data_IF_571299865785
#
_entry.id   IF_571299865785
#
_cell.length_a   1.000
_cell.length_b   1.000
_cell.length_c   1.000
_cell.angle_alpha   90.00
_cell.angle_beta   90.00
_cell.angle_gamma   90.00
#
_symmetry.space_group_name_H-M   'P 1'
#
loop_
_entity.id
_entity.type
_entity.pdbx_description
1 polymer ?
#
# COMPACT_ATOMS: atom_id res chain seq x y z
N UNK A 1 7.99 -0.97 52.75
CA UNK A 1 6.13 -0.41 53.16
C UNK A 1 5.56 0.81 53.92
N UNK A 2 6.98 1.68 54.06
CA UNK A 2 6.69 2.87 54.74
C UNK A 2 6.55 3.73 54.21
N UNK A 3 6.98 4.57 52.79
CA UNK A 3 6.33 5.66 51.67
C UNK A 3 5.03 5.98 51.70
N UNK A 4 4.56 4.73 51.37
CA UNK A 4 3.45 4.42 50.94
C UNK A 4 2.22 5.04 52.01
N UNK A 5 2.24 4.84 53.23
CA UNK A 5 1.30 5.16 54.25
C UNK A 5 1.77 7.01 54.97
N UNK A 6 2.86 7.18 54.90
CA UNK A 6 3.15 8.34 54.72
C UNK A 6 2.44 9.50 53.61
N UNK A 7 2.57 8.77 52.37
CA UNK A 7 1.79 9.08 51.19
C UNK A 7 0.23 9.76 51.04
N UNK A 8 -0.22 8.59 51.61
CA UNK A 8 -1.74 8.65 51.94
C UNK A 8 -2.14 9.62 53.17
N UNK A 9 -1.89 9.45 54.24
CA UNK A 9 -1.85 10.66 55.01
C UNK A 9 -1.58 12.19 54.96
N UNK A 10 -0.99 12.61 53.39
CA UNK A 10 -0.79 13.84 52.85
C UNK A 10 -2.08 14.12 52.38
N UNK A 11 -2.93 12.83 51.67
CA UNK A 11 -3.64 12.89 50.75
C UNK A 11 -5.00 12.94 50.93
N UNK A 12 -5.64 14.21 51.26
CA UNK A 12 -6.92 14.05 51.79
C UNK A 12 -7.76 14.33 50.73
N UNK A 13 -7.66 13.77 49.35
CA UNK A 13 -8.44 13.84 48.17
C UNK A 13 -8.77 12.25 47.99
N UNK A 14 -10.48 11.75 48.38
CA UNK A 14 -10.77 11.36 47.66
C UNK A 14 -11.31 10.26 46.78
N UNK A 15 -10.50 11.55 45.63
CA UNK A 15 -10.31 10.66 44.19
C UNK A 15 -9.44 10.08 43.95
N UNK A 16 -7.99 9.97 45.25
CA UNK A 16 -7.25 9.21 44.65
C UNK A 16 -6.98 7.62 45.06
N UNK A 17 -7.99 7.49 46.21
CA UNK A 17 -8.14 5.74 46.19
C UNK A 17 -8.77 4.85 45.36
N UNK A 18 -9.21 5.56 44.43
CA UNK A 18 -9.55 4.31 43.59
C UNK A 18 -9.19 4.19 42.19
N UNK A 19 -8.16 5.38 41.82
CA UNK A 19 -6.88 5.43 40.79
C UNK A 19 -5.51 4.15 41.80
N UNK A 20 -5.45 4.22 43.19
CA UNK A 20 -4.30 3.11 43.68
C UNK A 20 -5.41 2.11 43.64
N UNK A 21 -6.94 2.15 43.84
CA UNK A 21 -7.27 0.82 43.95
C UNK A 21 -6.88 0.02 42.31
N UNK A 22 -7.10 0.60 41.37
CA UNK A 22 -7.15 0.52 40.04
C UNK A 22 -5.85 0.09 39.76
N UNK A 23 -4.52 1.01 40.27
CA UNK A 23 -3.04 0.74 40.03
C UNK A 23 -2.81 -0.41 40.37
N UNK A 24 -3.25 -0.93 41.74
CA UNK A 24 -2.78 -2.16 42.69
C UNK A 24 -3.57 -3.73 42.11
N UNK A 25 -4.61 -3.55 41.61
CA UNK A 25 -5.17 -4.58 40.54
C UNK A 25 -4.38 -4.63 39.36
N UNK A 26 -4.04 -3.68 38.60
CA UNK A 26 -3.20 -3.95 37.67
C UNK A 26 -2.21 -4.75 37.59
N UNK A 27 -1.18 -3.91 38.76
CA UNK A 27 0.03 -4.83 39.20
C UNK A 27 0.06 -5.81 39.76
N UNK A 28 -1.34 -6.40 40.74
CA UNK A 28 -1.82 -7.53 41.09
C UNK A 28 -1.61 -8.41 39.90
N UNK A 29 -2.35 -8.29 39.26
CA UNK A 29 -2.61 -9.17 37.94
C UNK A 29 -1.67 -9.10 37.07
N UNK A 30 -0.46 -8.06 36.71
CA UNK A 30 0.10 -8.35 35.74
C UNK A 30 1.63 -9.29 36.76
N UNK A 31 1.56 -9.19 38.25
CA UNK A 31 2.47 -10.21 39.24
C UNK A 31 1.96 -11.77 39.23
N UNK A 32 0.63 -11.94 38.88
CA UNK A 32 -0.60 -13.05 38.78
C UNK A 32 0.18 -13.58 37.45
N UNK A 33 -0.37 -13.00 36.76
CA UNK A 33 0.45 -13.81 34.93
C UNK A 33 1.43 -13.63 34.85
N UNK A 34 2.43 -13.10 35.11
CA UNK A 34 3.95 -13.24 35.08
C UNK A 34 4.55 -14.08 36.03
N UNK A 35 3.65 -14.73 37.36
CA UNK A 35 4.07 -15.84 38.18
C UNK A 35 3.77 -17.08 37.60
N UNK A 36 2.39 -16.87 36.70
CA UNK A 36 1.76 -17.88 36.57
C UNK A 36 2.39 -18.18 34.91
N UNK A 37 2.96 -17.54 34.09
CA UNK A 37 4.20 -17.64 33.55
C UNK A 37 5.17 -18.22 33.58
N UNK A 38 5.46 -17.92 34.67
CA UNK A 38 7.43 -18.65 35.35
C UNK A 38 6.63 -20.32 35.92
N UNK A 39 5.32 -20.60 36.47
CA UNK A 39 5.36 -22.14 36.78
C UNK A 39 5.65 -22.69 35.25
N UNK A 40 6.97 -23.52 35.52
CA UNK A 40 7.23 -24.52 34.33
C UNK A 40 7.30 -24.54 32.96
N UNK A 41 7.89 -23.73 32.05
CA UNK A 41 7.94 -23.74 30.48
C UNK A 41 7.81 -25.77 30.40
N UNK A 42 6.83 -25.84 29.51
CA UNK A 42 7.20 -27.71 29.07
C UNK A 42 8.40 -27.46 27.93
N UNK A 43 8.88 -26.40 27.33
CA UNK A 43 9.86 -26.22 26.18
C UNK A 43 10.37 -25.14 26.57
N UNK A 44 11.53 -24.54 26.87
CA UNK A 44 12.51 -23.51 27.12
C UNK A 44 13.22 -23.44 25.61
N UNK A 45 12.71 -22.47 24.75
CA UNK A 45 13.77 -22.26 23.41
C UNK A 45 14.84 -21.34 23.90
N UNK A 46 16.37 -21.53 23.16
CA UNK A 46 17.30 -21.07 23.11
C UNK A 46 18.28 -21.50 21.74
N UNK A 47 18.16 -20.18 20.69
CA UNK A 47 18.48 -20.38 19.66
C UNK A 47 20.06 -21.29 19.61
N UNK A 48 20.75 -20.88 20.53
CA UNK A 48 22.63 -21.31 20.53
C UNK A 48 22.49 -22.88 20.76
N UNK A 49 21.69 -23.20 21.98
CA UNK A 49 21.94 -24.39 22.47
C UNK A 49 20.58 -25.59 22.33
N UNK A 50 19.76 -25.11 21.40
CA UNK A 50 18.66 -25.93 21.12
C UNK A 50 17.58 -25.48 20.17
N UNK A 51 18.08 -24.87 19.10
CA UNK A 51 17.86 -24.41 17.90
C UNK A 51 16.67 -25.11 17.26
N UNK A 52 15.77 -26.46 17.16
CA UNK A 52 15.05 -27.13 16.98
C UNK A 52 14.11 -27.28 18.44
N UNK A 53 13.38 -26.96 19.05
CA UNK A 53 13.44 -27.18 20.23
C UNK A 53 11.72 -28.05 19.80
N UNK A 54 11.08 -28.27 18.39
CA UNK A 54 9.95 -28.89 18.18
C UNK A 54 10.40 -30.09 17.84
N UNK A 55 11.63 -30.67 17.87
CA UNK A 55 11.66 -32.19 17.37
C UNK A 55 10.93 -33.15 18.53
N UNK A 56 11.19 -32.62 19.62
CA UNK A 56 10.42 -33.87 20.93
C UNK A 56 9.39 -33.46 21.02
N UNK A 57 8.45 -32.60 20.28
CA UNK A 57 7.30 -32.24 20.51
C UNK A 57 6.42 -33.24 20.04
N UNK A 58 5.21 -34.25 20.27
CA UNK A 58 4.54 -34.97 19.41
C UNK A 58 3.20 -34.44 18.70
N UNK A 59 3.11 -34.95 17.62
CA UNK A 59 2.14 -33.69 17.01
C UNK A 59 0.88 -34.44 17.61
N UNK A 60 0.08 -32.90 17.70
CA UNK A 60 -1.49 -32.78 18.29
C UNK A 60 -1.11 -32.51 20.05
N UNK A 61 0.39 -32.54 20.78
CA UNK A 61 0.38 -32.27 21.75
C UNK A 61 0.38 -30.74 22.29
N UNK A 62 -0.08 -30.44 23.44
CA UNK A 62 0.10 -29.05 23.57
C UNK A 62 0.95 -28.66 24.77
N UNK A 63 1.73 -27.83 24.50
CA UNK A 63 3.18 -27.32 24.83
C UNK A 63 3.45 -25.98 25.60
N UNK A 64 3.66 -25.63 26.51
CA UNK A 64 4.00 -24.39 27.28
C UNK A 64 5.63 -23.50 26.78
N UNK A 65 5.96 -22.72 25.75
CA UNK A 65 6.74 -22.56 24.78
C UNK A 65 7.38 -21.34 25.82
N UNK A 66 8.18 -21.18 26.42
CA UNK A 66 9.32 -19.91 26.69
C UNK A 66 10.46 -19.90 25.52
N UNK A 67 10.35 -18.53 24.74
CA UNK A 67 11.91 -18.15 24.67
C UNK A 67 12.91 -17.46 25.87
N UNK A 68 13.97 -18.35 26.11
CA UNK A 68 14.90 -17.90 26.66
C UNK A 68 16.28 -16.99 25.57
N UNK A 69 16.94 -15.89 26.60
CA UNK A 69 17.89 -15.33 25.94
C UNK A 69 17.47 -14.36 24.24
N UNK A 70 16.33 -13.29 24.38
CA UNK A 70 16.15 -11.89 23.45
C UNK A 70 17.42 -11.18 24.46
N UNK A 71 18.80 -11.61 24.42
CA UNK A 71 19.46 -10.34 24.04
C UNK A 71 18.61 -8.79 24.15
N UNK A 72 17.83 -8.39 24.52
CA UNK A 72 17.63 -6.88 24.74
C UNK A 72 19.16 -6.03 24.54
N UNK A 73 19.61 -5.89 24.23
CA UNK A 73 20.66 -4.28 24.33
C UNK A 73 20.52 -3.14 24.83
N UNK A 74 20.52 -3.43 26.42
CA UNK A 74 20.24 -2.49 27.08
C UNK A 74 21.26 -1.26 27.64
N UNK A 75 21.31 -0.96 25.89
CA UNK A 75 21.91 0.64 25.64
C UNK A 75 20.30 1.31 25.61
N UNK A 76 19.80 1.63 26.62
CA UNK A 76 18.89 2.92 25.78
C UNK A 76 20.14 4.36 26.04
N UNK A 77 20.46 4.20 25.11
CA UNK A 77 20.82 5.88 24.28
C UNK A 77 19.55 6.89 24.33
N UNK A 78 19.45 7.34 25.29
CA UNK A 78 18.24 8.39 25.35
C UNK A 78 18.83 9.79 24.53
N UNK A 79 18.50 9.72 23.25
CA UNK A 79 18.67 10.77 22.32
C UNK A 79 17.58 11.44 23.09
N UNK A 80 18.04 12.72 24.08
CA UNK A 80 17.31 13.61 24.23
C UNK A 80 16.78 14.31 22.86
N UNK A 81 15.26 14.89 22.90
CA UNK A 81 14.41 15.11 21.86
C UNK A 81 14.46 16.58 22.54
N UNK A 82 15.29 17.35 22.50
CA UNK A 82 15.74 18.99 22.72
C UNK A 82 14.05 19.56 21.74
N UNK A 83 13.19 20.01 22.56
CA UNK A 83 11.80 20.57 22.04
C UNK A 83 12.65 21.95 21.65
N UNK A 84 13.31 21.90 20.62
CA UNK A 84 13.08 23.58 20.20
C UNK A 84 12.07 24.04 19.86
N UNK A 85 11.49 24.16 20.66
CA UNK A 85 10.09 26.01 20.60
C UNK A 85 11.71 26.59 19.57
N UNK A 86 11.57 26.72 18.00
CA UNK A 86 12.04 28.29 17.89
C UNK A 86 11.33 27.81 16.23
N UNK A 87 10.85 29.13 15.53
CA UNK A 87 10.39 28.68 14.25
C UNK A 87 11.91 28.97 13.71
N UNK A 88 11.25 28.54 12.44
CA UNK A 88 12.51 29.27 11.10
C UNK A 88 13.88 28.40 11.34
N UNK A 89 14.34 27.25 10.30
CA UNK A 89 15.40 26.69 9.32
C UNK A 89 14.71 25.64 9.20
N UNK A 90 14.80 26.28 7.03
CA UNK A 90 14.39 24.52 6.86
C UNK A 90 15.55 23.74 7.16
N UNK A 91 15.49 22.07 7.48
CA UNK A 91 16.73 21.65 6.86
C UNK A 91 15.90 20.33 6.12
N UNK A 92 16.45 20.72 4.48
CA UNK A 92 16.02 20.13 3.56
C UNK A 92 16.65 18.71 3.68
N UNK A 93 16.29 18.18 4.06
CA UNK A 93 15.72 16.44 4.16
C UNK A 93 15.79 16.45 2.80
N UNK A 94 16.38 15.71 1.78
CA UNK A 94 16.30 15.27 0.41
C UNK A 94 15.29 14.19 0.12
N UNK A 95 13.98 14.31 0.07
CA UNK A 95 13.39 13.07 0.03
C UNK A 95 14.17 12.66 -0.79
N UNK A 96 14.32 11.32 -0.77
CA UNK A 96 14.69 10.59 -2.25
C UNK A 96 13.87 11.12 -3.47
N UNK A 97 13.61 10.92 -4.27
CA UNK A 97 12.30 11.19 -5.24
C UNK A 97 11.73 9.69 -5.17
N UNK A 98 10.75 9.50 -4.99
CA UNK A 98 10.40 8.70 -4.90
C UNK A 98 9.57 8.12 -6.65
N UNK A 99 10.70 7.11 -6.75
CA UNK A 99 10.12 6.63 -8.26
C UNK A 99 8.84 6.32 -8.42
N UNK A 100 8.30 7.04 -9.26
CA UNK A 100 6.92 6.61 -9.11
C UNK A 100 6.71 5.66 -10.65
N UNK A 101 6.33 4.34 -10.16
CA UNK A 101 6.01 3.35 -11.19
C UNK A 101 4.84 3.21 -11.64
N UNK A 102 4.56 3.72 -13.25
CA UNK A 102 3.10 3.80 -13.47
C UNK A 102 2.64 2.66 -13.38
N UNK A 103 1.42 2.30 -13.33
CA UNK A 103 -0.03 1.34 -12.80
C UNK A 103 -1.20 1.67 -13.47
N UNK A 104 -0.97 2.29 -14.40
CA UNK A 104 -2.51 2.43 -15.42
C UNK A 104 -2.92 0.74 -15.41
N UNK A 105 -2.88 0.44 -16.10
CA UNK A 105 -3.20 -1.16 -16.23
C UNK A 105 -2.41 -2.04 -14.93
N UNK A 106 -2.83 -2.40 -14.20
CA UNK A 106 -2.66 -3.86 -13.15
C UNK A 106 -3.23 -4.89 -13.57
N UNK A 107 -2.61 -5.89 -14.51
CA UNK A 107 -3.35 -7.09 -15.20
C UNK A 107 -2.96 -7.93 -14.33
N UNK A 108 -3.86 -8.57 -14.00
CA UNK A 108 -4.06 -10.33 -13.12
C UNK A 108 -3.65 -11.14 -13.97
N UNK A 109 -2.80 -12.37 -13.64
CA UNK A 109 -2.34 -13.32 -15.04
C UNK A 109 -2.72 -14.66 -13.20
N UNK A 110 -3.07 -15.81 -13.87
CA UNK A 110 -3.44 -16.92 -12.89
C UNK A 110 -1.89 -17.68 -12.37
N UNK A 111 -1.66 -18.02 -11.63
CA UNK A 111 -0.11 -18.18 -10.95
C UNK A 111 -0.38 -20.02 -11.62
N UNK A 112 -1.11 -20.59 -11.52
CA UNK A 112 -1.32 -22.04 -11.98
C UNK A 112 -1.46 -22.10 -13.55
N UNK A 113 -1.81 -21.28 -14.29
CA UNK A 113 -2.18 -21.43 -15.95
C UNK A 113 -0.60 -20.91 -16.27
N UNK A 114 0.17 -22.31 -16.38
CA UNK A 114 1.27 -22.12 -17.62
C UNK A 114 1.14 -21.49 -18.66
N UNK A 115 0.44 -21.29 -19.68
CA UNK A 115 0.28 -20.93 -20.61
C UNK A 115 0.01 -19.08 -20.75
N UNK A 116 -0.93 -18.80 -19.86
CA UNK A 116 -1.30 -17.35 -19.19
C UNK A 116 0.00 -16.51 -18.43
N UNK A 117 0.52 -17.37 -18.22
CA UNK A 117 1.74 -17.20 -17.58
C UNK A 117 3.00 -16.32 -18.40
N UNK A 118 3.34 -17.50 -19.53
CA UNK A 118 3.92 -17.51 -21.19
C UNK A 118 3.74 -16.29 -21.71
N UNK A 119 1.93 -16.09 -21.77
CA UNK A 119 1.57 -15.52 -22.50
C UNK A 119 1.71 -13.87 -22.14
N UNK A 120 1.82 -13.77 -20.73
CA UNK A 120 2.01 -12.45 -19.64
C UNK A 120 3.53 -11.91 -20.35
N UNK A 121 4.32 -12.42 -20.79
CA UNK A 121 5.68 -11.61 -21.18
C UNK A 121 5.66 -11.13 -22.37
N UNK A 122 4.51 -11.09 -23.40
CA UNK A 122 3.93 -10.44 -24.67
C UNK A 122 3.51 -9.02 -23.79
N UNK A 123 2.58 -9.12 -22.91
CA UNK A 123 2.09 -7.85 -22.87
C UNK A 123 2.86 -6.56 -22.49
N UNK A 124 1.85 -5.63 -22.54
CA UNK A 124 2.53 -4.54 -22.82
C UNK A 124 1.84 -3.49 -21.50
N UNK A 125 1.58 -4.44 -20.31
CA UNK A 125 1.39 -3.31 -18.76
C UNK A 125 2.25 -3.07 -18.37
N UNK A 126 1.79 -1.80 -17.57
CA UNK A 126 2.22 -1.24 -16.58
C UNK A 126 2.27 -2.19 -15.50
N UNK A 127 1.81 -2.99 -15.18
CA UNK A 127 2.08 -3.47 -14.29
C UNK A 127 1.17 -5.38 -14.27
N UNK A 128 2.19 -6.24 -14.17
CA UNK A 128 1.74 -7.49 -14.01
C UNK A 128 1.39 -8.33 -12.83
N UNK A 129 0.62 -8.59 -12.44
CA UNK A 129 0.68 -8.99 -11.26
C UNK A 129 0.32 -10.97 -10.95
N UNK A 130 1.16 -11.40 -10.60
CA UNK A 130 0.97 -13.21 -10.47
C UNK A 130 0.23 -13.54 -9.66
N UNK A 131 -1.03 -13.75 -9.83
CA UNK A 131 -1.83 -14.60 -8.64
C UNK A 131 -1.71 -15.84 -7.88
N UNK A 132 -1.76 -15.97 -6.69
CA UNK A 132 -1.63 -16.68 -6.17
C UNK A 132 -2.91 -17.29 -5.24
N UNK A 133 -4.26 -16.18 -5.26
CA UNK A 133 -5.42 -15.97 -4.55
C UNK A 133 -6.30 -16.77 -5.41
N UNK A 134 -7.66 -15.89 -5.25
CA UNK A 134 -8.74 -16.23 -5.84
C UNK A 134 -8.52 -17.38 -7.14
N UNK A 135 -7.87 -16.72 -8.33
CA UNK A 135 -7.49 -17.14 -9.22
C UNK A 135 -7.00 -18.78 -9.23
N UNK A 136 -6.93 -19.54 -7.91
CA UNK A 136 -5.98 -20.52 -7.84
C UNK A 136 -6.72 -21.49 -7.03
N UNK A 137 -6.84 -22.77 -7.20
CA UNK A 137 -7.75 -23.48 -6.59
C UNK A 137 -6.58 -24.17 -5.32
N UNK A 138 -7.44 -24.58 -4.37
CA UNK A 138 -6.46 -24.66 -2.87
C UNK A 138 -5.37 -25.67 -3.36
N UNK A 139 -6.26 -26.56 -4.10
CA UNK A 139 -5.03 -28.47 -4.49
C UNK A 139 -3.70 -27.87 -5.30
N UNK A 140 -4.09 -26.41 -5.78
CA UNK A 140 -2.69 -26.44 -6.86
C UNK A 140 -1.84 -25.11 -6.56
N UNK A 141 -2.28 -24.68 -5.05
CA UNK A 141 -1.00 -23.15 -4.23
C UNK A 141 -0.16 -23.77 -4.15
N UNK A 142 0.58 -24.91 -4.20
CA UNK A 142 1.96 -25.47 -4.32
C UNK A 142 2.70 -25.05 -5.39
N UNK A 143 2.23 -25.67 -6.26
CA UNK A 143 2.18 -25.83 -7.65
C UNK A 143 2.53 -24.58 -8.63
N UNK A 144 1.27 -23.52 -8.07
CA UNK A 144 1.49 -22.21 -8.52
C UNK A 144 2.32 -21.34 -7.72
N UNK A 145 2.96 -21.52 -6.74
CA UNK A 145 3.89 -20.92 -6.24
C UNK A 145 5.58 -21.21 -6.89
N UNK A 146 5.71 -22.18 -7.17
CA UNK A 146 6.60 -22.73 -7.75
C UNK A 146 6.54 -22.26 -9.56
N UNK A 147 5.46 -22.11 -10.58
CA UNK A 147 5.68 -21.37 -11.51
C UNK A 147 5.45 -20.24 -11.40
N UNK A 148 4.85 -19.06 -10.04
CA UNK A 148 4.99 -17.64 -10.12
C UNK A 148 6.64 -17.29 -10.06
N UNK A 149 7.42 -18.26 -8.95
CA UNK A 149 9.10 -17.98 -8.59
C UNK A 149 9.90 -18.13 -10.15
N UNK A 150 9.02 -19.10 -11.17
CA UNK A 150 9.75 -19.39 -12.03
C UNK A 150 9.65 -18.51 -13.01
N UNK A 151 8.09 -18.16 -13.32
CA UNK A 151 7.94 -17.09 -14.00
C UNK A 151 8.85 -15.32 -13.76
N UNK A 152 8.51 -15.19 -12.24
CA UNK A 152 9.40 -14.04 -11.63
C UNK A 152 10.68 -14.03 -12.28
N UNK A 153 11.76 -14.92 -12.34
CA UNK A 153 13.17 -15.05 -12.37
C UNK A 153 13.34 -15.18 -14.04
N UNK A 154 12.28 -15.89 -14.66
CA UNK A 154 12.95 -16.12 -16.05
C UNK A 154 12.41 -15.14 -16.96
N UNK A 155 11.53 -14.36 -16.58
CA UNK A 155 11.01 -13.46 -17.55
C UNK A 155 12.21 -11.84 -17.67
N UNK A 156 12.67 -11.43 -18.48
CA UNK A 156 12.60 -10.15 -18.88
C UNK A 156 11.71 -9.20 -19.66
N UNK A 157 10.62 -9.75 -18.37
CA UNK A 157 9.55 -8.64 -18.59
C UNK A 157 9.89 -6.91 -18.74
N UNK A 158 9.66 -6.64 -19.95
CA UNK A 158 10.26 -5.40 -20.32
C UNK A 158 10.29 -4.74 -19.70
N UNK A 159 9.37 -3.25 -19.51
CA UNK A 159 8.92 -1.81 -18.17
C UNK A 159 8.05 -1.96 -17.17
N UNK A 160 7.47 -3.63 -17.44
CA UNK A 160 6.25 -3.90 -16.36
C UNK A 160 6.95 -4.08 -15.23
N UNK A 161 6.18 -3.73 -13.82
CA UNK A 161 6.25 -3.82 -12.68
C UNK A 161 5.88 -5.62 -12.66
N UNK A 162 7.10 -6.35 -11.99
CA UNK A 162 6.41 -7.67 -11.25
C UNK A 162 5.90 -7.62 -10.24
N UNK A 163 4.41 -7.81 -9.73
CA UNK A 163 4.20 -8.04 -8.49
C UNK A 163 3.24 -9.56 -8.46
N UNK A 164 3.12 -9.66 -7.16
CA UNK A 164 2.70 -10.90 -6.59
C UNK A 164 1.69 -10.57 -5.73
N UNK A 165 0.30 -11.43 -6.21
CA UNK A 165 -1.03 -11.54 -5.50
C UNK A 165 -1.05 -12.51 -4.32
N UNK A 166 -0.41 -12.31 -2.65
CA UNK A 166 -0.40 -13.46 -2.46
C UNK A 166 -1.87 -13.65 -1.54
N UNK A 167 -1.85 -14.98 -1.16
CA UNK A 167 -2.88 -15.26 -0.13
C UNK A 167 -3.00 -14.17 0.94
N UNK A 168 -4.59 -14.60 1.57
CA UNK A 168 -4.98 -13.46 2.68
C UNK A 168 -3.80 -13.87 3.88
N UNK A 169 -3.87 -12.88 5.14
CA UNK A 169 -3.26 -12.83 6.03
C UNK A 169 -4.32 -13.84 6.88
N UNK A 170 -3.89 -14.87 7.42
CA UNK A 170 -4.97 -15.46 7.98
C UNK A 170 -4.90 -16.61 7.35
N UNK A 171 -4.90 -16.80 6.31
CA UNK A 171 -5.57 -17.78 5.27
C UNK A 171 -5.02 -18.95 5.30
N UNK A 172 -3.92 -19.16 6.35
CA UNK A 172 -3.10 -20.64 6.29
C UNK A 172 -2.45 -20.91 4.70
N UNK A 173 -2.32 -19.75 4.14
CA UNK A 173 -1.42 -19.84 2.85
C UNK A 173 -0.48 -18.99 2.89
N UNK A 174 -0.44 -17.88 3.26
CA UNK A 174 0.24 -16.76 3.62
C UNK A 174 2.04 -17.02 3.41
N UNK A 175 2.25 -17.58 4.81
CA UNK A 175 3.46 -17.85 4.82
C UNK A 175 4.04 -18.94 3.88
N UNK A 176 3.76 -19.80 3.28
CA UNK A 176 4.40 -20.55 2.28
C UNK A 176 4.60 -19.59 0.87
N UNK A 177 3.51 -18.81 0.73
CA UNK A 177 3.56 -17.92 -0.20
C UNK A 177 4.71 -16.71 -0.36
N UNK A 178 4.84 -16.21 0.90
CA UNK A 178 6.07 -15.36 1.10
C UNK A 178 7.24 -16.46 1.22
N UNK A 179 7.13 -17.18 1.67
CA UNK A 179 8.62 -18.14 1.70
C UNK A 179 9.06 -18.69 0.61
N UNK A 180 8.57 -18.73 -0.40
CA UNK A 180 8.80 -19.00 -2.28
C UNK A 180 9.06 -17.14 -2.26
N UNK A 181 8.49 -16.34 -2.74
CA UNK A 181 8.33 -15.37 -3.61
C UNK A 181 9.38 -14.17 -2.83
N UNK A 182 9.79 -14.14 -1.99
CA UNK A 182 10.53 -13.37 -0.87
C UNK A 182 11.96 -13.98 -1.45
N UNK A 183 12.52 -15.08 -2.13
CA UNK A 183 13.51 -15.16 -2.58
C UNK A 183 13.58 -14.96 -4.48
N UNK A 184 12.88 -14.22 -4.75
CA UNK A 184 13.03 -13.49 -6.17
C UNK A 184 13.68 -12.41 -6.22
N UNK A 185 14.37 -12.48 -6.89
CA UNK A 185 15.88 -11.27 -7.42
C UNK A 185 14.90 -10.17 -7.65
N UNK A 186 13.53 -10.21 -8.62
CA UNK A 186 13.10 -9.73 -9.71
C UNK A 186 11.49 -9.43 -8.92
N UNK A 187 11.11 -9.81 -7.79
CA UNK A 187 9.85 -8.57 -7.23
C UNK A 187 9.86 -7.70 -6.87
N UNK A 188 8.90 -6.98 -7.46
CA UNK A 188 8.76 -5.21 -7.24
C UNK A 188 7.46 -5.03 -6.16
N UNK A 189 6.50 -5.89 -6.67
CA UNK A 189 5.32 -5.37 -5.43
C UNK A 189 4.56 -6.82 -4.88
N UNK A 190 4.21 -6.62 -3.89
CA UNK A 190 3.61 -7.43 -3.43
C UNK A 190 1.68 -7.31 -2.72
N UNK A 191 0.57 -7.48 -3.49
CA UNK A 191 -0.47 -7.08 -3.29
C UNK A 191 -1.21 -7.86 -2.36
N UNK A 192 -1.14 -7.52 -1.33
CA UNK A 192 -2.02 -8.15 -0.04
C UNK A 192 -3.56 -7.76 -0.06
N UNK A 193 -3.98 -9.12 -0.31
CA UNK A 193 -5.63 -9.31 -0.21
C UNK A 193 -6.46 -9.04 0.53
N UNK A 194 -7.55 -8.58 1.02
CA UNK A 194 -8.57 -8.39 2.24
C UNK A 194 -7.70 -7.68 3.41
N UNK A 195 -7.37 -6.88 2.99
CA UNK A 195 -6.72 -6.14 4.08
C UNK A 195 -7.85 -5.68 5.52
N UNK A 196 -7.84 -6.00 6.49
CA UNK A 196 -8.39 -5.58 7.55
C UNK A 196 -8.12 -4.69 8.47
N UNK A 197 -6.36 -4.43 8.69
CA UNK A 197 -5.87 -3.35 9.47
C UNK A 197 -4.47 -3.62 9.21
N UNK A 198 -4.15 -2.23 9.81
CA UNK A 198 -2.50 -2.22 10.01
C UNK A 198 -1.82 -3.57 10.21
N UNK A 199 -2.24 -4.83 11.30
CA UNK A 199 -1.59 -5.68 11.20
C UNK A 199 -0.98 -6.66 9.83
N UNK A 200 -2.11 -6.25 8.95
CA UNK A 200 -1.57 -7.18 7.91
C UNK A 200 -0.45 -6.43 6.68
N UNK A 201 -0.18 -5.72 6.79
CA UNK A 201 0.78 -4.43 6.13
C UNK A 201 1.85 -4.36 7.16
N UNK A 202 1.82 -4.89 8.30
CA UNK A 202 3.36 -4.73 9.35
C UNK A 202 3.57 -6.14 9.15
N UNK A 203 2.76 -7.40 9.17
CA UNK A 203 3.22 -8.97 9.35
C UNK A 203 3.74 -8.97 7.80
N UNK A 204 3.64 -8.63 6.76
CA UNK A 204 4.21 -8.69 5.57
C UNK A 204 5.10 -7.99 5.15
N UNK A 205 5.46 -6.26 5.88
CA UNK A 205 6.23 -5.71 5.93
C UNK A 205 7.78 -6.45 7.06
N UNK A 206 7.44 -7.27 8.22
CA UNK A 206 8.34 -7.71 8.73
C UNK A 206 8.65 -8.79 8.38
N UNK A 207 7.86 -9.76 7.59
CA UNK A 207 8.42 -11.24 6.82
C UNK A 207 9.21 -10.20 5.60
N UNK A 208 9.54 -9.57 4.44
CA UNK A 208 10.19 -8.90 4.03
C UNK A 208 11.72 -8.81 4.58
N UNK A 209 11.26 -7.97 5.77
CA UNK A 209 12.59 -7.76 6.36
C UNK A 209 13.63 -8.98 6.92
N UNK A 210 12.48 -9.93 7.04
CA UNK A 210 12.87 -11.24 7.63
C UNK A 210 13.98 -12.23 6.58
N UNK A 211 13.03 -12.76 5.79
CA UNK A 211 13.45 -13.22 4.62
C UNK A 211 13.83 -12.59 3.31
N UNK A 212 13.61 -11.41 2.63
CA UNK A 212 13.64 -10.91 1.91
C UNK A 212 15.53 -11.33 1.46
N UNK A 213 15.98 -11.17 0.14
CA UNK A 213 17.08 -11.16 -0.36
C UNK A 213 17.68 -9.44 0.65
N UNK A 214 18.83 -8.97 1.21
CA UNK A 214 18.40 -7.77 2.13
C UNK A 214 19.15 -7.08 0.80
N UNK A 215 19.79 -6.98 -0.62
CA UNK A 215 19.73 -6.22 -1.63
C UNK A 215 18.34 -6.15 -2.09
N UNK A 216 17.28 -6.73 -1.90
CA UNK A 216 15.92 -6.67 -2.69
C UNK A 216 14.85 -5.69 -2.02
N UNK A 217 15.11 -5.39 -0.34
CA UNK A 217 14.41 -5.51 0.79
C UNK A 217 13.35 -3.44 0.62
N UNK A 218 14.47 -3.11 0.06
CA UNK A 218 14.04 -1.75 -0.20
C UNK A 218 13.27 -1.15 -1.41
N UNK A 219 13.56 -2.02 -2.61
CA UNK A 219 12.57 -1.98 -3.57
C UNK A 219 11.40 -2.96 -3.28
N UNK A 220 11.32 -3.42 -2.86
CA UNK A 220 9.58 -4.23 -2.82
C UNK A 220 8.64 -3.30 -2.19
N UNK A 221 7.92 -3.03 -3.23
CA UNK A 221 6.25 -2.08 -2.45
C UNK A 221 5.21 -3.39 -2.33
N UNK A 222 4.41 -2.67 -1.35
CA UNK A 222 3.35 -3.53 -0.91
C UNK A 222 2.06 -2.49 -1.62
N UNK A 223 1.06 -3.11 -2.15
CA UNK A 223 0.07 -3.14 -2.31
C UNK A 223 -1.60 -3.45 -1.58
N UNK A 224 -2.22 -2.42 -0.97
CA UNK A 224 -3.30 -2.65 0.00
C UNK A 224 -4.47 -3.07 -0.82
N UNK A 225 -4.93 -4.81 -0.72
CA UNK A 225 -6.40 -4.65 -1.45
C UNK A 225 -7.66 -4.37 -0.27
N UNK A 226 -8.21 -3.35 -0.27
CA UNK A 226 -9.54 -3.22 0.44
C UNK A 226 -10.68 -3.28 0.19
N UNK A 227 -11.21 -4.30 0.78
CA UNK A 227 -12.40 -5.33 -0.38
C UNK A 227 -13.06 -5.65 1.12
N UNK A 228 -13.35 -5.17 2.20
CA UNK A 228 -14.48 -5.13 3.58
C UNK A 228 -14.51 -3.82 3.86
N UNK A 229 -16.04 -3.75 4.28
CA UNK A 229 -16.88 -3.04 5.32
C UNK A 229 -15.31 -2.22 6.41
N UNK A 230 -14.90 -3.65 7.08
CA UNK A 230 -13.87 -3.17 8.16
C UNK A 230 -12.23 -2.73 7.81
N UNK A 231 -12.27 -2.97 6.83
CA UNK A 231 -11.20 -3.06 5.92
C UNK A 231 -11.00 -0.88 5.88
N UNK A 232 -12.10 -0.53 5.39
CA UNK A 232 -12.41 0.93 5.03
C UNK A 232 -12.73 1.45 6.44
N UNK A 233 -12.93 0.66 7.48
CA UNK A 233 -13.29 1.70 8.79
C UNK A 233 -11.80 2.21 8.94
N UNK A 234 -11.23 0.84 8.74
CA UNK A 234 -9.51 1.05 9.54
C UNK A 234 -8.47 1.59 8.25
N UNK A 235 -8.71 2.09 7.33
CA UNK A 235 -8.11 2.61 5.90
C UNK A 235 -7.13 3.28 6.35
N UNK A 236 -7.25 4.28 7.48
CA UNK A 236 -6.31 5.33 7.95
C UNK A 236 -5.50 4.72 8.80
N UNK A 237 -5.23 3.25 9.60
CA UNK A 237 -4.16 2.76 10.21
C UNK A 237 -3.78 1.73 8.94
N UNK A 238 -4.45 1.65 8.10
CA UNK A 238 -3.91 1.16 7.17
C UNK A 238 -3.06 1.25 6.39
N UNK A 239 -3.42 2.48 5.86
CA UNK A 239 -2.19 3.35 5.14
C UNK A 239 -1.48 3.99 5.37
N UNK A 240 -1.18 4.23 6.92
CA UNK A 240 -0.06 4.92 8.19
C UNK A 240 0.61 3.75 8.58
N UNK A 241 0.15 2.21 8.13
CA UNK A 241 0.97 0.80 8.61
C UNK A 241 2.28 0.89 8.35
N UNK A 242 2.95 1.31 7.04
CA UNK A 242 4.47 1.37 6.57
C UNK A 242 4.53 1.60 5.44
N UNK A 243 6.04 2.53 5.51
CA UNK A 243 6.45 3.36 4.04
C UNK A 243 6.39 2.34 2.94
N UNK A 244 6.60 1.24 3.00
CA UNK A 244 6.76 0.49 1.94
C UNK A 244 5.48 0.53 0.61
N UNK A 245 4.05 0.80 1.49
CA UNK A 245 2.96 0.72 1.25
C UNK A 245 3.00 1.88 -0.21
N UNK A 246 2.34 1.23 -1.57
CA UNK A 246 2.36 2.45 -2.49
C UNK A 246 1.16 2.89 -3.04
N UNK A 247 0.43 1.88 -2.95
CA UNK A 247 -1.08 1.69 -3.66
C UNK A 247 -1.70 1.23 -2.88
N UNK A 248 -3.12 1.51 -3.15
CA UNK A 248 -4.37 1.03 -2.70
C UNK A 248 -5.06 0.50 -4.21
N UNK A 249 -5.57 -0.75 -3.87
CA UNK A 249 -6.80 -1.13 -4.67
C UNK A 249 -8.20 -1.68 -4.15
N UNK A 250 -9.31 -0.91 -5.07
CA UNK A 250 -10.12 -1.15 -4.54
C UNK A 250 -11.04 -2.95 -5.45
N UNK A 251 -10.79 -4.03 -4.60
CA UNK A 251 -11.84 -5.03 -5.06
C UNK A 251 -13.47 -4.97 -4.85
N UNK A 252 -13.99 -4.53 -5.79
CA UNK A 252 -15.70 -4.28 -5.88
C UNK A 252 -16.30 -5.98 -5.24
N UNK A 253 -16.15 -6.67 -5.90
CA UNK A 253 -16.73 -8.50 -5.89
C UNK A 253 -16.47 -8.67 -4.61
N UNK A 254 -15.55 -8.57 -3.97
CA UNK A 254 -15.31 -8.95 -2.47
C UNK A 254 -16.01 -7.87 -1.62
N UNK A 255 -15.93 -6.59 -2.13
CA UNK A 255 -16.77 -5.51 -1.16
C UNK A 255 -18.55 -5.70 -1.35
N UNK A 256 -18.76 -5.94 -2.02
CA UNK A 256 -20.28 -6.19 -2.39
C UNK A 256 -20.75 -7.16 -1.57
N UNK A 257 -19.59 -8.62 -1.60
CA UNK A 257 -20.13 -9.86 -1.31
C UNK A 257 -20.21 -9.55 0.78
N UNK A 258 -19.01 -8.64 1.12
CA UNK A 258 -18.73 -8.33 2.15
C UNK A 258 -19.94 -7.57 2.75
N UNK A 259 -20.94 -6.34 2.43
CA UNK A 259 -21.38 -5.44 2.26
C UNK A 259 -22.69 -6.00 1.90
N UNK A 260 -23.08 -6.88 1.68
CA UNK A 260 -24.54 -7.25 1.02
C UNK A 260 -24.81 -6.09 -0.45
N UNK A 261 -23.83 -5.57 -0.83
CA UNK A 261 -24.45 -4.60 -2.00
C UNK A 261 -24.54 -5.90 -3.27
N UNK A 262 -25.56 -5.31 -3.95
CA UNK A 262 -25.47 -5.84 -5.56
C UNK A 262 -25.30 -5.24 -6.42
N UNK A 263 -24.51 -5.60 -7.01
CA UNK A 263 -23.88 -4.69 -8.01
C UNK A 263 -24.52 -4.32 -9.32
N UNK A 264 -24.51 -3.21 -9.78
CA UNK A 264 -24.98 -2.23 -10.86
C UNK A 264 -24.72 -1.67 -11.85
N UNK A 265 -25.04 -1.58 -13.10
CA UNK A 265 -24.24 -1.23 -13.97
C UNK A 265 -24.18 0.52 -13.63
N UNK A 266 -24.52 0.95 -12.63
CA UNK A 266 -24.39 2.67 -12.73
C UNK A 266 -23.71 2.76 -11.57
N UNK A 267 -22.90 1.15 -11.03
CA UNK A 267 -21.86 1.32 -9.96
C UNK A 267 -21.83 2.87 -8.85
N UNK A 268 -23.61 3.14 -8.86
CA UNK A 268 -23.50 4.04 -7.41
C UNK A 268 -23.71 3.70 -6.12
N UNK A 269 -23.94 2.31 -6.02
CA UNK A 269 -23.83 1.62 -4.70
C UNK A 269 -22.44 1.63 -4.00
N UNK A 270 -21.37 1.98 -5.24
CA UNK A 270 -19.77 1.95 -4.60
C UNK A 270 -19.36 3.42 -4.88
N UNK A 271 -20.01 4.32 -4.43
CA UNK A 271 -19.92 5.65 -4.68
C UNK A 271 -18.98 6.13 -3.50
N UNK A 272 -19.43 5.74 -2.47
CA UNK A 272 -18.85 5.98 -1.35
C UNK A 272 -17.70 5.44 -0.97
N UNK A 273 -17.59 4.11 -1.25
CA UNK A 273 -16.47 3.20 -1.00
C UNK A 273 -15.14 3.61 -1.90
N UNK A 274 -15.55 4.08 -3.52
CA UNK A 274 -14.81 4.54 -4.05
C UNK A 274 -13.83 5.59 -3.86
N UNK A 275 -14.73 6.88 -3.76
CA UNK A 275 -14.45 8.00 -3.32
C UNK A 275 -13.55 8.12 -1.90
N UNK A 276 -13.73 7.50 -0.80
CA UNK A 276 -13.13 7.63 0.34
C UNK A 276 -11.89 6.39 0.07
N UNK A 277 -11.95 5.55 -0.81
CA UNK A 277 -10.75 4.93 -0.58
C UNK A 277 -9.39 6.04 -1.91
N UNK A 278 -10.10 6.97 -2.94
CA UNK A 278 -9.64 7.34 -3.53
C UNK A 278 -8.95 8.88 -2.25
N UNK A 279 -9.44 9.53 -1.86
CA UNK A 279 -9.45 10.47 -0.67
C UNK A 279 -8.46 9.59 0.10
N UNK A 280 -8.13 8.67 0.81
CA UNK A 280 -7.08 8.04 1.96
C UNK A 280 -6.18 7.96 1.25
N UNK A 281 -5.80 7.44 -0.37
CA UNK A 281 -4.16 7.42 -1.60
C UNK A 281 -4.23 8.40 -1.32
N UNK A 282 -4.71 9.69 -1.66
CA UNK A 282 -4.58 10.84 -2.01
C UNK A 282 -3.76 11.88 -0.83
N UNK A 283 -4.40 11.60 0.48
CA UNK A 283 -3.80 12.13 1.66
C UNK A 283 -2.59 11.57 1.98
N UNK A 284 -2.27 10.10 1.78
CA UNK A 284 -0.88 9.43 2.01
C UNK A 284 0.08 9.61 0.85
N UNK A 285 -0.29 10.09 -0.62
CA UNK A 285 0.37 10.01 -1.04
C UNK A 285 0.34 8.57 -2.03
N UNK A 286 -0.01 7.83 -1.44
CA UNK A 286 -0.66 6.52 -2.51
C UNK A 286 -1.33 6.62 -3.81
N UNK A 287 -1.13 5.85 -4.56
CA UNK A 287 -1.94 5.34 -5.78
C UNK A 287 -3.02 4.85 -5.27
N UNK A 288 -4.50 4.83 -6.46
CA UNK A 288 -5.74 4.61 -6.05
C UNK A 288 -5.95 3.55 -7.65
N UNK A 289 -5.91 2.24 -7.38
CA UNK A 289 -6.41 1.34 -8.16
C UNK A 289 -7.92 0.85 -8.41
N UNK A 290 -8.18 1.42 -9.49
CA UNK A 290 -9.86 1.05 -9.36
C UNK A 290 -10.23 -0.71 -9.44
N UNK A 291 -11.71 -0.70 -9.61
CA UNK A 291 -12.13 -2.13 -9.84
C UNK A 291 -11.80 -2.84 -10.84
N UNK A 292 -12.28 -4.07 -11.23
CA UNK A 292 -12.37 -4.87 -12.03
C UNK A 292 -13.67 -4.67 -12.81
N UNK A 293 -13.30 -4.73 -14.52
CA UNK A 293 -15.27 -4.68 -15.69
C UNK A 293 -14.69 -5.99 -15.64
N UNK A 294 -15.74 -6.85 -14.95
CA UNK A 294 -15.62 -8.11 -15.47
C UNK A 294 -16.43 -8.21 -16.66
N UNK A 295 -17.11 -7.92 -17.70
CA UNK A 295 -17.52 -7.44 -18.66
C UNK A 295 -16.33 -7.35 -19.93
N UNK A 296 -15.57 -7.81 -19.77
CA UNK A 296 -14.42 -7.85 -20.84
C UNK A 296 -14.53 -7.86 -22.09
N UNK A 297 -15.80 -8.45 -22.60
CA UNK A 297 -16.26 -8.58 -24.21
C UNK A 297 -16.81 -7.35 -24.62
N UNK A 298 -17.07 -6.73 -23.87
CA UNK A 298 -18.11 -5.32 -23.93
C UNK A 298 -16.93 -4.03 -23.47
N UNK A 299 -16.46 -3.78 -24.49
CA UNK A 299 -15.22 -2.29 -24.91
C UNK A 299 -16.20 -1.24 -24.37
N UNK A 300 -17.13 -0.99 -24.63
CA UNK A 300 -17.93 0.37 -24.14
C UNK A 300 -18.05 0.27 -22.53
N UNK A 301 -18.50 -0.53 -22.03
CA UNK A 301 -18.48 -0.64 -20.36
C UNK A 301 -16.87 -0.23 -19.92
N UNK A 302 -16.14 -0.83 -20.58
CA UNK A 302 -14.86 -0.69 -19.97
C UNK A 302 -14.18 0.86 -20.04
N UNK A 303 -14.94 1.39 -21.36
CA UNK A 303 -14.36 2.62 -21.63
C UNK A 303 -14.87 3.53 -20.66
N UNK A 304 -16.70 3.40 -20.13
CA UNK A 304 -17.34 3.92 -19.51
C UNK A 304 -16.55 3.97 -17.57
N UNK A 305 -16.45 3.07 -17.33
CA UNK A 305 -15.79 2.60 -15.93
C UNK A 305 -13.98 3.17 -16.09
N UNK A 306 -13.73 3.24 -17.19
CA UNK A 306 -12.46 3.73 -17.00
C UNK A 306 -12.43 5.40 -16.93
N UNK A 307 -13.31 5.84 -17.99
CA UNK A 307 -13.69 7.41 -17.56
C UNK A 307 -13.53 8.08 -16.16
N UNK A 308 -14.72 7.50 -15.57
CA UNK A 308 -15.30 7.22 -14.24
C UNK A 308 -14.50 7.16 -13.07
N UNK A 309 -13.62 6.26 -12.92
CA UNK A 309 -12.03 6.04 -12.32
C UNK A 309 -11.57 6.86 -12.34
N UNK A 310 -11.09 7.55 -13.58
CA UNK A 310 -10.33 8.83 -13.85
C UNK A 310 -10.44 9.81 -13.66
N UNK A 311 -11.79 10.20 -13.42
CA UNK A 311 -13.04 11.06 -13.11
C UNK A 311 -12.89 11.57 -11.25
N UNK A 312 -13.20 10.28 -10.79
CA UNK A 312 -12.75 9.76 -9.17
C UNK A 312 -11.69 10.47 -8.75
N UNK A 313 -10.48 10.48 -9.39
CA UNK A 313 -9.00 10.37 -9.07
C UNK A 313 -8.28 9.25 -9.13
N UNK A 314 -8.73 7.97 -9.35
CA UNK A 314 -7.92 6.84 -9.88
C UNK A 314 -6.74 6.91 -11.01
N UNK A 315 -5.43 6.67 -10.71
CA UNK A 315 -4.18 6.06 -11.31
C UNK A 315 -4.31 5.55 -12.04
N UNK A 316 -4.96 4.22 -11.96
CA UNK A 316 -5.29 2.96 -12.85
C UNK A 316 -6.48 2.36 -12.69
N UNK A 317 -6.30 0.97 -13.47
CA UNK A 317 -7.43 -0.12 -12.72
C UNK A 317 -7.02 -1.35 -12.99
N UNK A 318 -7.89 -2.43 -12.35
CA UNK A 318 -7.34 -4.10 -12.62
C UNK A 318 -7.87 -4.44 -14.06
N UNK A 319 -6.94 -5.33 -14.56
CA UNK A 319 -7.14 -5.96 -15.89
C UNK A 319 -7.09 -7.18 -15.54
N UNK A 320 -8.04 -8.14 -16.16
CA UNK A 320 -8.30 -9.48 -16.36
C UNK A 320 -8.14 -10.16 -17.32
N UNK A 321 -8.12 -9.34 -18.33
CA UNK A 321 -7.75 -9.71 -19.87
C UNK A 321 -7.05 -8.90 -21.03
N UNK A 322 -6.17 -10.01 -21.85
CA UNK A 322 -4.97 -8.63 -22.51
C UNK A 322 -5.62 -7.60 -23.24
N UNK A 323 -6.68 -7.35 -24.16
CA UNK A 323 -7.73 -6.74 -24.62
C UNK A 323 -8.34 -5.53 -23.51
N UNK A 324 -7.81 -6.10 -22.90
CA UNK A 324 -8.35 -4.46 -21.43
C UNK A 324 -7.41 -3.45 -21.57
N UNK A 325 -6.02 -4.35 -21.83
CA UNK A 325 -4.59 -3.40 -21.26
C UNK A 325 -4.34 -1.92 -22.10
N UNK A 326 -4.33 -2.21 -23.18
CA UNK A 326 -4.43 -0.85 -24.08
C UNK A 326 -6.02 0.35 -23.75
N UNK A 327 -6.93 -0.30 -23.56
CA UNK A 327 -7.76 0.71 -23.43
C UNK A 327 -7.49 1.30 -22.03
N UNK A 328 -7.02 0.45 -20.98
CA UNK A 328 -6.83 1.06 -19.66
C UNK A 328 -6.21 2.42 -19.96
N UNK A 329 -4.55 1.79 -20.11
CA UNK A 329 -3.45 2.29 -19.94
C UNK A 329 -4.13 3.67 -20.91
N UNK A 330 -4.65 3.63 -21.90
CA UNK A 330 -5.06 4.88 -22.74
C UNK A 330 -5.67 5.93 -22.05
N UNK A 331 -6.78 5.21 -21.50
CA UNK A 331 -7.94 5.87 -20.52
C UNK A 331 -8.00 6.60 -19.04
N UNK A 332 -6.38 6.38 -18.66
CA UNK A 332 -5.86 6.85 -17.68
C UNK A 332 -5.12 7.69 -18.06
N UNK A 333 -4.12 7.57 -19.33
CA UNK A 333 -3.60 9.21 -19.28
C UNK A 333 -4.67 10.63 -19.00
N UNK A 334 -3.93 11.41 -18.37
CA UNK A 334 -4.66 13.01 -18.76
C UNK A 334 -5.23 12.97 -20.51
N UNK A 335 -6.07 13.68 -20.35
CA UNK A 335 -6.74 14.34 -21.39
C UNK A 335 -5.94 15.10 -22.16
N UNK A 336 -5.45 15.13 -23.65
CA UNK A 336 -4.81 16.14 -24.44
C UNK A 336 -5.05 17.79 -24.21
N UNK A 337 -6.17 17.58 -23.86
CA UNK A 337 -6.93 19.02 -23.45
C UNK A 337 -6.66 19.44 -22.52
N UNK A 338 -7.00 18.93 -20.95
CA UNK A 338 -6.10 18.94 -19.90
C UNK A 338 -4.94 19.22 -19.82
N UNK A 339 -4.30 18.06 -20.39
CA UNK A 339 -2.55 18.21 -20.34
C UNK A 339 -2.05 19.72 -21.58
N UNK A 340 -2.42 20.39 -22.47
CA UNK A 340 -2.52 21.58 -22.81
C UNK A 340 -2.99 22.82 -21.86
N UNK A 341 -3.75 22.71 -21.33
CA UNK A 341 -4.15 23.69 -20.54
C UNK A 341 -3.27 23.96 -18.90
N UNK A 342 -2.88 22.18 -18.25
CA UNK A 342 -1.87 22.58 -17.64
C UNK A 342 -0.51 22.27 -17.87
N UNK A 343 0.34 22.69 -19.25
CA UNK A 343 1.33 23.12 -19.31
C UNK A 343 1.26 24.46 -19.52
N UNK A 344 0.49 25.38 -20.12
CA UNK A 344 -0.26 26.76 -19.93
C UNK A 344 -0.18 27.23 -18.82
N UNK A 345 -0.57 26.70 -17.76
CA UNK A 345 -1.04 26.95 -16.17
C UNK A 345 0.44 27.34 -15.88
N UNK A 346 1.52 26.32 -15.83
CA UNK A 346 2.71 25.98 -15.32
C UNK A 346 3.67 27.17 -15.53
N UNK A 347 3.57 27.19 -17.60
CA UNK A 347 4.55 28.35 -17.89
C UNK A 347 3.64 29.55 -17.66
N UNK A 348 2.77 30.22 -17.17
CA UNK A 348 1.91 31.44 -16.89
C UNK A 348 2.54 31.17 -15.50
N UNK A 349 2.33 30.58 -14.57
CA UNK A 349 2.71 30.52 -12.43
C UNK A 349 4.49 30.91 -13.45
N UNK A 350 4.97 30.03 -13.68
CA UNK A 350 6.66 30.88 -13.92
C UNK A 350 6.89 31.94 -14.02
N UNK A 351 6.38 32.64 -15.23
CA UNK A 351 6.06 34.06 -15.89
C UNK A 351 5.77 35.13 -15.02
N UNK A 352 4.71 34.93 -14.15
CA UNK A 352 4.24 35.86 -12.91
C UNK A 352 5.00 35.42 -11.68
N UNK A 353 5.34 34.28 -11.83
CA UNK A 353 5.90 34.51 -10.10
C UNK A 353 6.91 35.28 -10.07
N UNK A 354 8.30 34.79 -11.07
CA UNK A 354 9.24 35.48 -11.40
C UNK A 354 8.70 37.40 -11.09
N UNK A 355 7.45 37.86 -11.16
CA UNK A 355 7.51 38.76 -10.93
C UNK A 355 6.69 39.54 -9.72
N UNK A 356 6.43 38.29 -8.83
CA UNK A 356 6.20 38.76 -7.45
C UNK A 356 4.65 38.57 -7.66
N UNK A 357 3.68 37.86 -8.31
CA UNK A 357 2.36 38.04 -8.60
C UNK A 357 1.89 36.21 -8.63
N UNK A 358 1.33 36.42 -7.28
CA UNK A 358 0.65 35.22 -6.94
C UNK A 358 -0.90 34.88 -7.45
N UNK A 359 -1.10 35.40 -8.35
CA UNK A 359 -2.19 35.05 -8.83
C UNK A 359 -2.43 36.02 -10.16
N UNK A 360 -2.95 35.24 -11.67
CA UNK A 360 -2.45 35.53 -12.61
C UNK A 360 -4.14 34.97 -13.78
N UNK A 361 -4.64 35.76 -14.70
CA UNK A 361 -5.61 35.25 -15.98
C UNK A 361 -4.99 34.84 -17.03
N UNK A 362 -5.80 33.84 -17.15
CA UNK A 362 -5.54 32.77 -18.29
C UNK A 362 -6.69 32.60 -19.08
N UNK A 363 -6.99 32.62 -20.20
CA UNK A 363 -8.19 32.62 -20.99
C UNK A 363 -9.73 32.79 -20.28
N UNK A 364 -9.35 34.09 -19.60
CA UNK A 364 -10.46 34.28 -19.04
C UNK A 364 -10.63 33.92 -16.85
N UNK A 365 -9.60 33.12 -17.30
CA UNK A 365 -10.16 32.22 -15.67
C UNK A 365 -9.19 33.10 -14.55
N UNK A 366 -8.98 33.21 -13.46
CA UNK A 366 -8.20 33.26 -12.29
C UNK A 366 -7.39 31.84 -12.11
N UNK A 367 -6.11 32.05 -12.38
CA UNK A 367 -5.42 30.84 -11.68
C UNK A 367 -4.60 31.61 -10.59
N UNK A 368 -4.44 30.28 -9.71
CA UNK A 368 -3.87 30.57 -8.25
C UNK A 368 -3.34 29.02 -8.01
N UNK A 369 -2.46 29.25 -6.78
CA UNK A 369 -2.04 28.04 -6.13
C UNK A 369 -2.48 26.86 -6.50
N UNK A 370 -3.53 26.74 -5.94
CA UNK A 370 -4.48 25.02 -6.09
C UNK A 370 -4.42 24.91 -7.44
N UNK A 371 -4.57 25.59 -8.57
CA UNK A 371 -4.63 25.45 -9.47
C UNK A 371 -3.93 24.98 -10.69
N UNK A 372 -2.73 25.67 -10.08
CA UNK A 372 -1.26 25.20 -10.09
C UNK A 372 -0.87 23.60 -10.06
N UNK A 373 -0.88 23.64 -8.51
CA UNK A 373 -0.96 22.34 -7.99
C UNK A 373 -1.87 21.20 -8.85
N UNK A 374 -2.91 21.38 -9.09
CA UNK A 374 -3.62 20.60 -10.08
C UNK A 374 -2.69 20.34 -11.32
N UNK A 375 -2.38 21.20 -12.43
CA UNK A 375 -1.67 21.39 -13.39
C UNK A 375 -0.29 20.29 -13.24
N UNK A 376 0.58 20.86 -11.91
CA UNK A 376 1.59 19.62 -11.82
C UNK A 376 1.86 18.67 -11.62
N UNK A 377 0.15 17.93 -10.88
CA UNK A 377 -0.25 16.17 -11.19
C UNK A 377 -0.54 16.16 -12.33
N UNK A 378 -1.04 16.83 -13.36
CA UNK A 378 -1.43 16.62 -14.61
C UNK A 378 -0.15 15.98 -15.47
N UNK A 379 0.49 17.12 -15.17
CA UNK A 379 1.91 16.98 -16.20
C UNK A 379 2.63 15.87 -15.93
N UNK A 380 2.76 15.52 -14.37
CA UNK A 380 3.72 14.58 -13.67
C UNK A 380 2.71 13.14 -14.48
N UNK A 381 1.94 13.00 -14.23
CA UNK A 381 0.63 12.05 -14.52
C UNK A 381 1.38 11.43 -16.13
N UNK A 382 1.20 12.31 -16.94
CA UNK A 382 1.47 12.46 -18.44
C UNK A 382 2.75 11.73 -18.85
N UNK A 383 3.60 12.93 -17.99
CA UNK A 383 5.08 11.96 -17.84
C UNK A 383 5.34 10.42 -17.24
N UNK A 384 4.58 10.21 -16.56
CA UNK A 384 5.27 8.92 -15.71
C UNK A 384 3.95 7.92 -16.89
N UNK A 385 3.35 8.35 -17.58
CA UNK A 385 2.42 7.59 -18.42
C UNK A 385 3.39 7.52 -20.23
N UNK A 386 4.55 8.23 -20.07
CA UNK A 386 5.38 8.18 -21.44
C UNK A 386 4.84 9.37 -22.28
N UNK A 387 3.69 10.01 -22.13
CA UNK A 387 3.66 11.06 -22.77
C UNK A 387 4.32 12.58 -22.71
N UNK A 388 4.43 12.49 -24.31
CA UNK A 388 5.95 13.92 -24.38
C UNK A 388 5.04 15.15 -24.26
N UNK A 389 5.35 16.05 -23.15
CA UNK A 389 5.21 16.93 -22.63
C UNK A 389 5.55 18.10 -23.38
N UNK A 390 6.75 18.19 -24.13
CA UNK A 390 7.22 19.37 -24.96
C UNK A 390 7.01 19.72 -26.15
N UNK A 391 5.91 18.51 -27.02
CA UNK A 391 4.60 19.57 -27.43
C UNK A 391 4.19 20.36 -27.39
N UNK A 392 3.27 20.61 -26.28
CA UNK A 392 2.73 21.12 -25.13
C UNK A 392 3.61 22.43 -24.98
N UNK A 393 4.65 22.52 -24.57
CA UNK A 393 5.92 23.12 -23.78
C UNK A 393 6.08 24.64 -25.09
N UNK A 394 5.63 24.75 -25.77
CA UNK A 394 5.80 25.60 -26.84
C UNK A 394 4.88 25.54 -28.25
N UNK A 395 3.66 26.40 -27.73
CA UNK A 395 3.54 27.63 -28.45
C UNK A 395 3.68 28.88 -28.53
N UNK A 396 5.20 28.85 -27.63
CA UNK A 396 5.67 30.17 -27.41
C UNK A 396 6.02 31.30 -28.61
N UNK A 397 5.65 30.60 -29.92
CA UNK A 397 6.37 31.76 -31.07
C UNK A 397 5.37 31.81 -32.01
N UNK A 398 4.37 31.58 -32.00
CA UNK A 398 2.73 32.01 -33.11
C UNK A 398 2.10 32.74 -32.93
N UNK A 399 2.33 33.69 -31.97
CA UNK A 399 1.52 35.00 -31.05
C UNK A 399 2.19 36.08 -30.88
N UNK A 400 3.60 36.30 -30.87
CA UNK A 400 4.27 36.95 -30.63
C UNK A 400 4.38 38.08 -31.98
N UNK A 401 3.88 37.30 -33.18
CA UNK A 401 4.47 37.99 -34.42
C UNK A 401 2.81 38.63 -34.66
N UNK A 402 1.79 38.75 -33.96
CA UNK A 402 -0.05 39.19 -33.94
C UNK A 402 0.35 40.61 -32.93
N UNK A 403 1.11 41.13 -32.51
CA UNK A 403 0.87 42.56 -32.12
C UNK A 403 1.54 43.53 -32.40
#
# INVERSE_FOLDING_TARGET
>A
MSSLGAFLKKSKKPEIYPLIGILSCALGGAAYVGVHAAKAPDVAWNHKTNPYPWQDIKDGEQVKLVALNQKYNNRWERTKWQLSTTAAAATTTTASEKVIRPRRALFYVPGSDEKKIYKSISVNADCIAYDLEDSVSPNKKGAARHLVIDALEASEHGKAEKAVRMNAVGSGHELDDLNVILHSKRLQAIIIPKVQGAKDIQFVSRMIDSVAIESQRERIRLIASIESALGFMNIKEIVTADPRLDALIFAAEDYCADVGLTRTPSRKEMLFARQYLVNAAAAYGLQAIDLVCVDYQNKDVLIEECKEGREFGFTGKQAIHPDQIDIIQSLFLPDPKDLERAVRILEGYEHYSQKGIGAFNLDGKMIDMPVVKWAEKVVARAKAGGMDTSSFESKKDAEKDKK
#
